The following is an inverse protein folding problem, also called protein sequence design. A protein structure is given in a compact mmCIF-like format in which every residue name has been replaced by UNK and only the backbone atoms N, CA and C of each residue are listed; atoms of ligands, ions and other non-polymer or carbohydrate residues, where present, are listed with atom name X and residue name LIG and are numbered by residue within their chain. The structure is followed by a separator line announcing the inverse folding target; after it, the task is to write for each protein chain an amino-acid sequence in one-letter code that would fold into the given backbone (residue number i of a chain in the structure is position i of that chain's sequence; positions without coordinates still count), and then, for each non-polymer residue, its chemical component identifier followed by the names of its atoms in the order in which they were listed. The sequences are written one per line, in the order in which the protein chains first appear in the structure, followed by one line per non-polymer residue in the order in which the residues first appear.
data_IF_589828480110
#
_entry.id   IF_589828480110
#
_cell.length_a   1.000
_cell.length_b   1.000
_cell.length_c   1.000
_cell.angle_alpha   90.00
_cell.angle_beta   90.00
_cell.angle_gamma   90.00
#
_symmetry.space_group_name_H-M   'P 1'
#
loop_
_entity.id
_entity.type
_entity.pdbx_description
1 polymer ?
#
# COMPACT_ATOMS: atom_id res chain seq x y z
N UNK A 1 5.40 15.06 -3.40
CA UNK A 1 5.21 13.94 -2.52
C UNK A 1 3.79 13.58 -3.42
N UNK A 2 3.22 12.35 -4.43
CA UNK A 2 2.38 11.78 -4.66
C UNK A 2 1.10 11.63 -3.47
N UNK A 3 0.46 12.29 -3.59
CA UNK A 3 -1.19 11.73 -2.52
C UNK A 3 -1.93 10.47 -2.99
N UNK A 4 -1.65 9.27 -2.39
CA UNK A 4 -2.32 8.19 -2.90
C UNK A 4 -3.84 8.30 -1.95
N UNK A 5 -3.94 9.28 -0.99
CA UNK A 5 -5.52 9.14 -0.57
C UNK A 5 -6.76 8.42 -1.37
N UNK A 6 -6.22 8.79 -3.09
CA UNK A 6 -7.91 8.96 -3.19
C UNK A 6 -7.28 7.89 -3.89
N UNK A 7 -6.25 6.89 -3.93
CA UNK A 7 -6.38 5.44 -4.94
C UNK A 7 -6.41 4.16 -3.69
N UNK A 8 -7.34 4.66 -2.54
CA UNK A 8 -7.47 3.73 -1.41
C UNK A 8 -8.45 2.53 -1.80
N UNK A 9 -8.34 1.27 -1.70
CA UNK A 9 -9.45 0.61 -1.97
C UNK A 9 -9.83 -0.51 -1.08
N UNK A 10 -10.98 -1.35 -0.93
CA UNK A 10 -10.87 -1.89 0.07
C UNK A 10 -11.09 -3.39 -0.67
N UNK A 11 -10.19 -4.06 -0.59
CA UNK A 11 -10.59 -5.81 -0.61
C UNK A 11 -11.88 -6.47 -0.52
N UNK A 12 -12.01 -7.42 -1.36
CA UNK A 12 -13.69 -8.31 -0.73
C UNK A 12 -13.36 -8.93 0.96
N UNK A 13 -12.33 -8.99 1.47
CA UNK A 13 -12.15 -9.20 2.69
C UNK A 13 -12.35 -7.83 3.87
N UNK A 14 -12.88 -7.08 2.96
CA UNK A 14 -13.09 -5.64 3.98
C UNK A 14 -11.11 -4.72 4.40
N UNK A 15 -10.34 -5.51 4.22
CA UNK A 15 -8.55 -4.73 4.28
C UNK A 15 -8.47 -3.76 3.29
N UNK A 16 -8.12 -2.30 3.70
CA UNK A 16 -7.55 -1.61 2.70
C UNK A 16 -6.09 -2.03 1.79
N UNK A 17 -6.47 -1.88 0.50
CA UNK A 17 -5.25 -1.70 -0.44
C UNK A 17 -5.68 -0.47 -1.30
N UNK A 18 -3.83 -0.11 -1.73
CA UNK A 18 -3.87 0.80 -2.28
C UNK A 18 -2.94 0.70 -4.05
N UNK A 19 -4.28 0.72 -5.23
CA UNK A 19 -3.59 0.59 -6.13
C UNK A 19 -2.56 1.84 -6.64
N UNK A 20 -1.88 1.93 -7.38
CA UNK A 20 -0.42 2.50 -7.30
C UNK A 20 0.39 2.17 -8.83
N UNK A 21 0.86 2.69 -9.83
CA UNK A 21 1.40 2.34 -10.82
C UNK A 21 1.02 0.99 -11.47
N UNK A 22 -0.21 0.55 -11.66
CA UNK A 22 -0.88 -1.09 -11.89
C UNK A 22 -0.23 -1.85 -10.88
N UNK A 23 0.27 -1.56 -9.27
CA UNK A 23 0.18 -2.37 -9.04
C UNK A 23 -0.37 -2.09 -7.65
N UNK A 24 -0.80 -3.51 -6.76
CA UNK A 24 -1.82 -3.24 -5.40
C UNK A 24 -0.66 -3.31 -4.20
N UNK A 25 -0.70 -2.75 -3.10
CA UNK A 25 -0.43 -2.66 -1.99
C UNK A 25 -1.22 -2.87 -0.66
N UNK A 26 -0.64 -3.99 0.33
CA UNK A 26 -1.45 -3.93 0.96
C UNK A 26 -1.17 -3.08 2.38
N UNK A 27 -1.79 -2.84 3.31
CA UNK A 27 -1.94 -2.60 4.48
C UNK A 27 -1.07 -3.32 5.09
N UNK A 28 0.08 -2.92 5.98
CA UNK A 28 1.11 -3.51 6.89
C UNK A 28 1.44 -3.12 7.96
N UNK A 29 1.27 -3.49 9.41
CA UNK A 29 2.07 -2.87 10.37
C UNK A 29 3.00 -3.67 10.50
N UNK A 30 4.70 -3.04 10.33
CA UNK A 30 5.73 -3.72 10.57
C UNK A 30 5.76 -3.84 12.27
N UNK A 31 7.10 -4.60 12.51
CA UNK A 31 7.19 -4.74 13.80
C UNK A 31 7.73 -4.14 14.85
N UNK A 32 8.11 -2.59 14.11
CA UNK A 32 8.59 -1.21 15.07
C UNK A 32 7.63 -0.47 14.99
N UNK A 33 6.08 -0.98 14.95
CA UNK A 33 4.69 0.21 14.44
C UNK A 33 4.89 0.94 14.43
N UNK A 34 5.28 0.87 12.62
CA UNK A 34 5.35 1.50 11.51
C UNK A 34 4.14 1.09 10.66
N UNK A 35 3.47 2.16 9.89
CA UNK A 35 2.06 1.56 9.18
C UNK A 35 2.42 1.52 7.45
N UNK A 36 2.59 0.82 6.53
CA UNK A 36 3.73 0.51 5.51
C UNK A 36 2.56 0.11 4.37
N UNK A 37 2.79 0.54 3.09
CA UNK A 37 1.69 -0.03 1.69
C UNK A 37 3.12 -1.07 1.40
N UNK A 38 2.70 -2.56 1.44
CA UNK A 38 3.84 -3.45 0.63
C UNK A 38 2.81 -3.57 -0.16
N UNK A 39 3.87 -3.83 -1.30
CA UNK A 39 3.08 -4.81 -2.81
C UNK A 39 4.63 -6.10 -2.52
N UNK A 40 3.67 -6.84 -2.62
CA UNK A 40 4.66 -8.66 -2.66
C UNK A 40 5.30 -9.04 -4.01
N UNK A 41 4.90 -7.77 -5.15
CA UNK A 41 5.45 -8.26 -6.52
C UNK A 41 6.65 -7.81 -7.02
N UNK A 42 7.61 -8.30 -7.60
CA UNK A 42 8.50 -7.99 -7.79
C UNK A 42 8.63 -6.73 -8.68
N UNK A 43 9.85 -5.37 -8.76
CA UNK A 43 9.01 -4.31 -9.47
C UNK A 43 8.48 -3.49 -8.92
N UNK A 44 8.33 -3.81 -7.87
CA UNK A 44 7.26 -2.78 -7.37
C UNK A 44 7.56 -1.66 -6.91
N UNK A 45 7.36 -0.19 -7.01
CA UNK A 45 8.11 0.96 -6.90
C UNK A 45 7.91 1.42 -4.92
N UNK A 46 8.85 1.60 -4.20
CA UNK A 46 8.70 1.82 -3.18
C UNK A 46 7.84 2.78 -2.43
N UNK A 47 6.51 2.46 -1.82
CA UNK A 47 5.30 3.67 -1.29
C UNK A 47 6.17 3.86 -0.16
N UNK A 48 7.13 4.19 0.18
CA UNK A 48 8.12 5.13 1.41
C UNK A 48 6.37 6.06 1.91
N UNK A 49 5.67 5.58 2.62
CA UNK A 49 4.60 6.80 3.14
C UNK A 49 6.07 7.86 3.97
N UNK A 50 5.92 9.05 3.99
CA UNK A 50 6.38 10.21 4.93
C UNK A 50 5.47 9.74 6.23
#
# INVERSE_FOLDING_TARGET
MKNLSNNIIKSIRGKKKIAYESFFYNFKEHSVGKLVWRCNKRGCPSLLKP
#
